data_IF_195553211230
#
_entry.id   IF_195553211230
#
_cell.length_a   1.000
_cell.length_b   1.000
_cell.length_c   1.000
_cell.angle_alpha   90.00
_cell.angle_beta   90.00
_cell.angle_gamma   90.00
#
_symmetry.space_group_name_H-M   'P 1'
#
loop_
_entity.id
_entity.type
_entity.pdbx_description
1 polymer ?
#
# COMPACT_ATOMS: atom_id res chain seq x y z
N UNK A 1 1.31 -7.24 37.51
CA UNK A 1 0.27 -7.79 36.58
C UNK A 1 1.17 -7.54 34.61
N UNK A 2 1.59 -8.49 34.31
CA UNK A 2 1.88 -8.89 32.98
C UNK A 2 0.68 -8.84 32.36
N UNK A 3 0.68 -7.72 30.99
CA UNK A 3 -0.53 -7.91 30.06
C UNK A 3 -0.03 -8.55 28.96
N UNK A 4 -0.43 -9.60 28.53
CA UNK A 4 -0.18 -10.61 27.15
C UNK A 4 -0.85 -10.06 26.30
N UNK A 5 -0.29 -9.06 25.59
CA UNK A 5 -0.66 -8.83 24.49
C UNK A 5 1.01 -8.98 23.68
N UNK A 6 1.28 -10.12 22.94
CA UNK A 6 1.96 -9.65 21.83
C UNK A 6 2.44 -8.57 21.11
N UNK A 7 3.06 -7.46 21.78
CA UNK A 7 3.02 -6.72 20.95
C UNK A 7 4.19 -7.06 19.77
N UNK A 8 3.16 -7.10 18.66
CA UNK A 8 3.75 -7.86 17.41
C UNK A 8 4.41 -6.23 17.02
N UNK A 9 5.79 -6.11 15.91
CA UNK A 9 6.66 -5.26 15.73
C UNK A 9 5.98 -4.18 14.74
N UNK A 10 4.67 -4.73 14.01
CA UNK A 10 4.38 -3.36 13.69
C UNK A 10 2.94 -2.75 14.70
N UNK A 11 2.83 -3.23 15.69
CA UNK A 11 1.90 -3.18 17.11
C UNK A 11 2.22 -1.79 17.64
N UNK A 12 3.94 -1.76 17.61
CA UNK A 12 5.05 -1.30 18.41
C UNK A 12 5.21 0.46 16.89
N UNK A 13 5.13 0.05 15.76
CA UNK A 13 5.36 0.77 14.97
C UNK A 13 3.95 1.96 14.88
N UNK A 14 3.01 1.18 14.39
CA UNK A 14 1.65 1.66 14.91
C UNK A 14 1.47 2.70 16.01
N UNK A 15 1.55 2.81 17.12
CA UNK A 15 1.45 2.81 18.16
C UNK A 15 2.57 4.32 18.19
N UNK A 16 3.78 4.40 17.79
CA UNK A 16 4.65 5.16 17.84
C UNK A 16 4.12 6.13 16.68
N UNK A 17 3.57 5.71 15.30
CA UNK A 17 2.97 6.64 14.73
C UNK A 17 1.57 7.35 15.22
N UNK A 18 1.05 6.71 16.27
CA UNK A 18 -0.19 7.14 16.73
C UNK A 18 -0.02 8.62 17.39
N UNK A 19 0.96 8.36 18.23
CA UNK A 19 1.57 9.14 19.41
C UNK A 19 1.98 10.67 18.27
N UNK A 20 2.96 10.03 17.49
CA UNK A 20 3.43 11.55 17.12
C UNK A 20 1.81 12.18 16.14
N UNK A 21 1.64 11.17 15.65
CA UNK A 21 -0.12 12.13 14.72
C UNK A 21 -1.07 12.73 15.65
N UNK A 22 -1.21 12.42 17.15
CA UNK A 22 -2.13 13.17 17.77
C UNK A 22 -1.06 14.39 18.44
N UNK A 23 -0.12 14.89 18.23
CA UNK A 23 0.97 16.28 18.34
C UNK A 23 1.58 16.64 16.93
N UNK A 24 0.62 16.18 16.12
CA UNK A 24 1.12 16.69 14.61
C UNK A 24 -0.21 17.39 13.55
N UNK A 25 -0.25 19.04 13.46
CA UNK A 25 -0.70 19.10 12.78
C UNK A 25 -0.55 19.02 11.54
N UNK A 26 -1.69 18.47 10.63
CA UNK A 26 -1.37 17.33 9.25
C UNK A 26 -2.77 18.58 8.48
N UNK A 27 -1.95 19.07 7.14
CA UNK A 27 -2.81 19.41 5.86
C UNK A 27 -2.65 18.73 5.14
N UNK A 28 -1.48 18.67 4.23
CA UNK A 28 -1.22 17.78 2.83
C UNK A 28 -1.06 16.64 3.15
N UNK A 29 -0.36 16.02 2.41
CA UNK A 29 0.02 14.34 2.54
C UNK A 29 1.32 14.61 2.33
N UNK A 30 2.35 15.59 2.27
CA UNK A 30 3.67 16.11 2.38
C UNK A 30 3.79 16.16 4.06
N UNK A 31 2.95 16.77 4.82
CA UNK A 31 2.61 16.89 6.44
C UNK A 31 2.89 15.71 7.10
N UNK A 32 2.35 14.54 6.16
CA UNK A 32 2.02 13.20 6.62
C UNK A 32 3.41 12.07 6.64
N UNK A 33 3.59 12.30 4.86
CA UNK A 33 5.35 11.69 5.02
C UNK A 33 6.25 12.62 6.14
N UNK A 34 6.42 13.70 5.82
CA UNK A 34 7.36 14.53 7.20
C UNK A 34 7.09 13.72 8.83
N UNK A 35 5.77 13.73 9.09
CA UNK A 35 4.71 13.42 10.38
C UNK A 35 5.48 11.82 10.52
N UNK A 36 5.63 10.66 9.37
CA UNK A 36 5.64 9.49 9.49
C UNK A 36 7.56 9.15 9.67
N UNK A 37 8.15 10.14 8.73
CA UNK A 37 9.83 10.19 8.92
C UNK A 37 10.16 10.71 10.54
N UNK A 38 9.59 11.71 10.91
CA UNK A 38 10.08 12.16 12.15
C UNK A 38 9.72 11.41 12.95
N UNK A 39 8.35 10.62 13.11
CA UNK A 39 7.90 9.48 14.30
C UNK A 39 8.82 8.58 15.01
N UNK A 40 10.37 8.63 14.42
CA UNK A 40 11.49 8.13 15.09
C UNK A 40 12.63 8.56 15.34
N UNK A 41 13.37 9.15 15.86
CA UNK A 41 14.64 9.67 16.11
C UNK A 41 16.14 8.65 16.13
N UNK A 42 15.72 7.71 16.50
CA UNK A 42 17.15 6.71 15.95
C UNK A 42 17.05 5.98 14.59
N UNK A 43 15.84 5.54 14.25
CA UNK A 43 15.41 4.69 13.08
C UNK A 43 14.09 5.14 12.71
N UNK A 44 14.41 6.24 11.99
CA UNK A 44 13.02 6.98 10.85
C UNK A 44 12.71 5.88 10.25
N UNK A 45 11.31 6.27 10.01
CA UNK A 45 10.58 5.19 8.69
C UNK A 45 11.21 5.70 7.04
N UNK A 46 11.28 4.96 6.59
CA UNK A 46 11.81 4.96 5.15
C UNK A 46 9.95 5.57 4.38
N UNK A 47 10.00 6.64 4.29
CA UNK A 47 8.74 6.73 3.47
C UNK A 47 9.28 7.10 1.69
N UNK A 48 8.63 6.58 0.90
CA UNK A 48 8.55 6.34 -0.55
C UNK A 48 7.36 7.02 -1.13
N UNK A 49 7.66 8.07 -1.57
CA UNK A 49 6.33 8.94 -2.69
C UNK A 49 6.75 8.33 -3.97
N UNK A 50 5.10 7.89 -4.20
CA UNK A 50 4.64 7.00 -5.44
C UNK A 50 4.41 8.26 -5.92
N UNK A 51 4.60 7.83 -7.94
CA UNK A 51 4.38 8.95 -8.93
C UNK A 51 3.36 7.92 -9.52
N UNK A 52 2.54 8.35 -11.04
CA UNK A 52 1.73 7.83 -11.41
C UNK A 52 2.94 6.42 -12.55
N UNK A 53 4.22 7.42 -12.98
CA UNK A 53 4.72 6.22 -13.11
C UNK A 53 5.29 5.01 -13.06
N UNK A 54 4.75 5.06 -11.17
CA UNK A 54 5.23 3.74 -10.35
C UNK A 54 4.45 2.71 -10.25
N UNK A 55 2.82 3.30 -10.69
CA UNK A 55 2.06 2.46 -10.81
C UNK A 55 1.77 1.39 -12.53
N UNK A 56 0.92 0.16 -12.08
CA UNK A 56 1.28 -0.49 -13.78
C UNK A 56 -0.14 -1.11 -13.44
N UNK A 57 -0.28 -1.28 -14.77
CA UNK A 57 -1.77 -2.46 -14.98
C UNK A 57 -1.47 -3.69 -15.55
N UNK A 58 -1.37 -4.64 -14.43
CA UNK A 58 -1.41 -6.17 -14.49
C UNK A 58 -2.94 -6.13 -15.65
N UNK A 59 -2.11 -6.98 -16.85
CA UNK A 59 -3.01 -7.48 -17.30
C UNK A 59 -4.09 -8.57 -16.27
N UNK A 60 -5.81 -8.69 -16.69
CA UNK A 60 -6.39 -9.27 -16.13
C UNK A 60 -6.14 -11.03 -16.61
N UNK A 61 -5.73 -10.89 -17.51
CA UNK A 61 -5.35 -12.34 -18.03
C UNK A 61 -4.08 -13.00 -17.33
N UNK A 62 -3.57 -12.19 -16.57
CA UNK A 62 -2.50 -12.31 -15.54
C UNK A 62 -2.32 -13.34 -14.29
N UNK A 63 -3.89 -12.83 -13.43
CA UNK A 63 -3.59 -13.35 -11.94
C UNK A 63 -5.18 -13.92 -12.39
N UNK A 64 -4.94 -15.30 -11.28
CA UNK A 64 -6.24 -15.78 -10.94
C UNK A 64 -6.34 -15.63 -9.56
N UNK A 65 -7.63 -15.82 -9.00
CA UNK A 65 -7.62 -16.13 -7.68
C UNK A 65 -7.82 -17.52 -7.33
N UNK A 66 -7.01 -18.60 -6.74
CA UNK A 66 -6.87 -19.89 -6.50
C UNK A 66 -7.90 -20.54 -5.84
N UNK A 67 -8.48 -21.45 -5.59
CA UNK A 67 -9.54 -21.77 -4.88
C UNK A 67 -9.39 -22.27 -3.76
N UNK A 68 -10.15 -21.92 -2.51
CA UNK A 68 -9.89 -21.78 -1.10
C UNK A 68 -8.58 -20.95 -0.95
N UNK A 69 -8.11 -19.97 -1.91
CA UNK A 69 -7.10 -19.07 -0.78
C UNK A 69 -8.08 -18.10 -0.34
N UNK A 70 -7.86 -18.09 1.35
CA UNK A 70 -8.61 -17.03 1.74
C UNK A 70 -7.61 -15.96 2.63
N UNK A 71 -7.04 -15.01 2.16
CA UNK A 71 -5.44 -14.00 2.80
C UNK A 71 -6.04 -14.03 4.08
N UNK A 72 -7.44 -13.78 4.77
CA UNK A 72 -7.90 -13.23 6.01
C UNK A 72 -7.67 -14.92 6.99
N UNK A 73 -7.67 -15.82 6.27
CA UNK A 73 -7.32 -17.23 7.14
C UNK A 73 -6.05 -17.48 7.17
N UNK A 74 -4.91 -16.43 7.06
CA UNK A 74 -3.68 -16.69 6.80
C UNK A 74 -3.01 -15.59 7.55
N UNK A 75 -1.72 -16.61 8.89
CA UNK A 75 -1.04 -15.75 9.81
C UNK A 75 0.15 -15.27 8.81
N UNK A 76 0.70 -15.75 7.62
CA UNK A 76 2.08 -15.09 7.02
C UNK A 76 1.58 -15.27 5.59
N UNK A 77 2.10 -14.33 4.90
CA UNK A 77 1.99 -14.23 3.46
C UNK A 77 3.93 -14.12 3.07
N UNK A 78 4.01 -14.94 2.24
CA UNK A 78 5.51 -14.21 1.30
C UNK A 78 5.10 -14.73 -0.12
N UNK A 79 5.94 -14.18 -0.56
CA UNK A 79 5.83 -13.65 -2.15
C UNK A 79 7.75 -13.44 -2.19
N UNK A 80 8.23 -14.08 -3.67
CA UNK A 80 9.85 -13.85 -3.83
C UNK A 80 10.38 -13.70 -5.26
N UNK A 81 10.90 -13.15 -5.04
CA UNK A 81 11.31 -12.45 -7.15
C UNK A 81 11.81 -14.39 -7.88
N UNK A 82 12.44 -15.41 -7.11
CA UNK A 82 12.65 -16.51 -7.32
C UNK A 82 10.99 -17.03 -7.73
N UNK A 83 10.39 -17.33 -7.21
CA UNK A 83 9.03 -17.84 -7.28
C UNK A 83 8.07 -16.77 -7.55
N UNK A 84 7.56 -15.68 -8.58
CA UNK A 84 6.92 -15.13 -8.32
C UNK A 84 5.28 -14.96 -8.79
N UNK A 85 5.11 -16.22 -9.18
CA UNK A 85 3.53 -16.62 -9.54
C UNK A 85 3.25 -17.69 -8.31
N UNK A 86 3.77 -17.59 -7.66
CA UNK A 86 3.59 -18.42 -6.24
C UNK A 86 3.13 -17.51 -5.10
N UNK A 87 1.82 -17.30 -4.28
CA UNK A 87 2.10 -16.70 -2.89
C UNK A 87 2.55 -17.97 -1.83
N UNK A 88 3.28 -17.69 -0.85
CA UNK A 88 3.26 -18.72 -0.19
C UNK A 88 2.62 -18.04 1.25
N UNK A 89 1.97 -19.37 2.10
CA UNK A 89 1.39 -18.89 3.03
C UNK A 89 1.89 -19.82 4.15
N UNK A 90 1.13 -19.36 5.26
CA UNK A 90 0.73 -20.32 6.91
C UNK A 90 0.34 -20.00 7.34
N UNK A 91 -0.93 -20.89 8.39
CA UNK A 91 -2.07 -20.98 8.88
C UNK A 91 -1.81 -20.27 10.54
N UNK A 92 -0.67 -20.59 10.97
CA UNK A 92 -0.04 -20.71 12.25
C UNK A 92 1.42 -19.86 11.96
N UNK A 93 1.66 -19.41 13.21
CA UNK A 93 2.97 -18.72 13.94
C UNK A 93 4.41 -19.61 14.00
N UNK A 94 3.63 -21.39 13.90
CA UNK A 94 4.82 -21.93 13.93
C UNK A 94 5.86 -22.45 12.93
N UNK A 95 6.91 -22.65 13.53
CA UNK A 95 7.95 -22.71 13.08
C UNK A 95 8.06 -23.83 12.39
N UNK A 96 7.29 -24.75 12.78
CA UNK A 96 7.19 -26.26 12.31
C UNK A 96 6.22 -26.40 10.92
N UNK A 97 5.42 -25.10 10.54
CA UNK A 97 4.52 -25.29 9.46
C UNK A 97 5.41 -25.06 8.41
N UNK A 98 5.23 -26.32 7.27
CA UNK A 98 5.59 -25.78 6.21
C UNK A 98 4.83 -25.05 5.24
N UNK A 99 5.29 -24.58 4.39
CA UNK A 99 4.69 -23.06 3.63
C UNK A 99 3.89 -24.04 2.35
N UNK A 100 2.73 -23.87 2.41
CA UNK A 100 1.47 -23.53 1.86
C UNK A 100 1.65 -22.83 0.45
N UNK A 101 1.36 -23.56 -0.62
CA UNK A 101 2.33 -22.68 -2.07
C UNK A 101 0.58 -22.55 -2.68
N UNK A 102 0.79 -21.29 -3.34
CA UNK A 102 -0.43 -20.84 -4.68
C UNK A 102 -0.14 -20.05 -5.71
N UNK A 103 -0.60 -20.85 -6.97
CA UNK A 103 -0.36 -20.72 -8.10
C UNK A 103 -1.74 -19.77 -8.36
N UNK A 104 -0.91 -17.80 -8.55
CA UNK A 104 -1.83 -17.07 -8.66
C UNK A 104 -1.56 -16.96 -10.17
N UNK A 105 -1.09 -17.70 -11.03
CA UNK A 105 -0.92 -16.98 -12.47
C UNK A 105 -2.15 -17.97 -12.97
N UNK A 106 -2.89 -17.49 -14.40
CA UNK A 106 -3.46 -17.88 -15.34
C UNK A 106 -2.47 -18.41 -16.20
N UNK A 107 -2.19 -20.08 -15.88
CA UNK A 107 -1.68 -20.67 -16.84
C UNK A 107 -2.41 -20.78 -18.14
N UNK A 108 -2.02 -21.19 -19.41
CA UNK A 108 -2.77 -21.97 -20.30
C UNK A 108 -2.38 -23.47 -20.13
N UNK A 109 -2.82 -24.20 -20.51
CA UNK A 109 -3.18 -25.53 -19.98
C UNK A 109 -1.20 -26.12 -20.61
N UNK A 110 -0.67 -26.92 -20.22
CA UNK A 110 0.72 -27.60 -20.66
C UNK A 110 1.89 -26.48 -21.29
N UNK A 111 1.34 -25.28 -20.39
CA UNK A 111 2.65 -24.06 -20.60
C UNK A 111 3.41 -23.77 -19.33
N UNK A 112 4.58 -23.36 -19.29
CA UNK A 112 5.22 -23.55 -18.45
C UNK A 112 4.71 -21.71 -17.76
N UNK A 113 4.96 -21.44 -16.32
CA UNK A 113 4.42 -19.71 -16.13
C UNK A 113 5.11 -18.97 -17.03
N UNK A 114 4.53 -17.74 -17.51
CA UNK A 114 5.82 -16.73 -17.93
C UNK A 114 6.82 -16.42 -17.17
N UNK A 115 7.71 -15.72 -18.02
CA UNK A 115 8.74 -15.45 -17.04
C UNK A 115 8.22 -14.18 -16.39
N UNK A 116 8.76 -13.81 -15.19
CA UNK A 116 7.92 -12.90 -14.14
C UNK A 116 9.15 -11.84 -15.18
N UNK A 117 7.87 -10.84 -15.20
CA UNK A 117 8.51 -9.37 -16.16
C UNK A 117 8.56 -8.33 -15.11
N UNK A 118 9.53 -7.48 -15.69
CA UNK A 118 9.85 -6.55 -14.73
C UNK A 118 8.59 -5.75 -14.73
N UNK A 119 8.19 -4.84 -13.28
CA UNK A 119 7.15 -3.72 -13.76
C UNK A 119 7.29 -2.94 -14.85
N UNK A 120 8.34 -2.80 -15.42
CA UNK A 120 8.60 -1.53 -16.61
C UNK A 120 8.14 -2.33 -17.92
N UNK A 121 7.85 -3.26 -18.11
CA UNK A 121 7.09 -4.27 -19.37
C UNK A 121 5.51 -3.65 -19.51
N UNK A 122 4.98 -3.53 -17.83
CA UNK A 122 3.62 -3.30 -17.76
C UNK A 122 3.53 -1.71 -18.20
N UNK A 123 2.27 -1.38 -19.06
CA UNK A 123 1.49 -0.74 -18.80
C UNK A 123 1.53 0.24 -17.53
N UNK A 124 1.85 1.84 -18.04
CA UNK A 124 1.65 2.84 -16.42
C UNK A 124 -0.33 2.63 -16.52
N UNK A 125 -0.52 2.37 -15.46
CA UNK A 125 -1.84 2.56 -14.26
C UNK A 125 -2.55 4.03 -15.11
N UNK A 126 -1.90 4.89 -14.77
CA UNK A 126 -1.95 6.11 -15.18
C UNK A 126 -0.98 6.73 -15.73
N UNK A 127 -1.32 7.80 -16.59
CA UNK A 127 -0.58 8.61 -17.00
C UNK A 127 -0.33 10.16 -16.64
N UNK A 128 -1.46 10.26 -16.13
CA UNK A 128 -1.99 11.85 -15.04
C UNK A 128 -2.27 11.33 -13.80
N UNK A 129 -2.04 12.35 -12.56
CA UNK A 129 -3.13 11.78 -11.55
C UNK A 129 -4.71 12.06 -11.61
N UNK A 130 -5.21 11.16 -10.92
CA UNK A 130 -6.34 11.01 -10.89
C UNK A 130 -7.52 12.15 -10.59
N UNK A 131 -8.27 12.52 -11.38
CA UNK A 131 -9.28 14.31 -11.27
C UNK A 131 -10.07 13.58 -9.70
N UNK A 132 -10.79 14.48 -9.18
CA UNK A 132 -11.37 14.75 -7.98
C UNK A 132 -12.52 14.37 -9.02
N UNK A 133 -13.69 13.81 -8.19
CA UNK A 133 -15.34 13.82 -8.07
C UNK A 133 -15.27 15.00 -8.49
N UNK A 134 -16.37 16.26 -8.97
CA UNK A 134 -16.93 17.34 -8.76
C UNK A 134 -17.37 17.91 -7.33
N UNK A 135 -18.35 17.19 -7.01
CA UNK A 135 -19.14 16.94 -5.81
C UNK A 135 -17.48 17.31 -4.37
N UNK A 136 -16.54 15.99 -4.11
CA UNK A 136 -16.16 16.27 -3.71
C UNK A 136 -15.27 17.65 -3.64
N UNK A 137 -14.77 18.13 -5.00
CA UNK A 137 -13.89 19.07 -5.32
C UNK A 137 -14.42 20.32 -4.55
N UNK A 138 -15.56 20.90 -5.09
CA UNK A 138 -16.17 21.20 -4.88
C UNK A 138 -16.27 21.92 -3.02
N UNK A 139 -16.51 20.57 -2.49
CA UNK A 139 -16.28 20.70 -0.50
C UNK A 139 -14.61 21.21 -0.19
N UNK A 140 -13.78 20.41 -0.96
CA UNK A 140 -12.67 20.76 -0.71
C UNK A 140 -11.96 22.46 -0.36
N UNK A 141 -12.72 22.90 -2.11
CA UNK A 141 -12.65 24.03 -2.45
C UNK A 141 -13.53 24.95 -1.43
N UNK A 142 -14.57 24.84 -0.71
CA UNK A 142 -15.22 25.61 0.58
C UNK A 142 -14.73 25.82 1.54
N UNK A 143 -13.79 24.66 1.99
CA UNK A 143 -12.71 24.28 2.88
C UNK A 143 -11.67 25.04 3.30
N UNK A 144 -10.94 25.60 2.03
CA UNK A 144 -9.63 25.93 2.07
C UNK A 144 -9.61 27.57 3.03
N UNK A 145 -10.93 28.19 3.21
CA UNK A 145 -11.07 28.97 3.28
C UNK A 145 -10.67 29.22 5.38
N UNK A 146 -10.74 27.65 5.43
CA UNK A 146 -10.50 27.07 7.12
C UNK A 146 -8.85 27.06 7.10
N UNK A 147 -7.91 26.91 6.19
CA UNK A 147 -6.63 26.51 5.86
C UNK A 147 -5.71 27.34 5.53
N UNK A 148 -4.59 27.46 6.66
CA UNK A 148 -3.11 27.59 6.29
C UNK A 148 -2.86 28.36 4.83
N UNK A 149 -2.46 29.57 4.38
CA UNK A 149 -2.15 29.78 3.24
C UNK A 149 -1.30 28.41 2.57
N UNK A 150 -0.19 28.24 3.31
CA UNK A 150 0.86 27.31 2.69
C UNK A 150 0.04 26.10 2.34
N UNK A 151 -1.07 25.60 2.77
CA UNK A 151 -1.87 24.43 2.73
C UNK A 151 -2.78 24.45 1.41
N UNK A 152 -3.21 25.63 1.36
CA UNK A 152 -3.95 25.66 0.20
C UNK A 152 -3.79 25.52 -1.03
N UNK A 153 -2.02 26.24 -1.07
CA UNK A 153 -1.71 25.55 -2.54
C UNK A 153 -2.01 24.48 -2.82
N UNK A 154 -1.57 23.33 -2.45
CA UNK A 154 -1.65 22.39 -2.56
C UNK A 154 -3.37 21.88 -3.21
N UNK A 155 -4.42 22.05 -2.55
CA UNK A 155 -5.21 21.47 -2.80
C UNK A 155 -5.69 22.50 -4.67
N UNK A 156 -5.13 24.19 -4.54
CA UNK A 156 -5.41 24.37 -5.63
C UNK A 156 -4.94 23.78 -7.10
N UNK A 157 -4.02 22.89 -6.82
CA UNK A 157 -4.02 22.18 -8.01
C UNK A 157 -4.43 21.19 -8.58
N UNK A 158 -5.19 20.37 -7.18
CA UNK A 158 -6.14 19.45 -7.95
C UNK A 158 -7.08 19.53 -9.20
N UNK A 159 -7.01 18.68 -9.78
CA UNK A 159 -7.75 18.74 -10.91
C UNK A 159 -9.26 18.19 -10.70
N UNK A 160 -10.52 18.68 -11.72
CA UNK A 160 -11.58 18.22 -11.28
C UNK A 160 -12.02 17.50 -12.25
N UNK A 161 -12.75 16.31 -12.39
CA UNK A 161 -13.42 15.60 -13.46
C UNK A 161 -14.63 16.45 -14.24
N UNK A 162 -14.52 16.43 -15.54
CA UNK A 162 -15.33 17.28 -16.72
C UNK A 162 -17.05 17.25 -16.36
#
# INVERSE_FOLDING_TARGET
MVSGHSFLPCDRSFATLDKRRKVSTLHTPSDVAEMIRGARQLHPFKVIEMKCADFRQLPDATLKHPPGFLITSMMWLKVTATDPWCVHTKGSHSLYEGWKHWLITKQRKNQPPPAPMFSTTYARAYEDPLPIKKEKHRDLMKMLAYMPAEAQAFYGTLECEE
#
